data_IF_974487110137
#
_entry.id   IF_974487110137
#
_cell.length_a   1.000
_cell.length_b   1.000
_cell.length_c   1.000
_cell.angle_alpha   90.00
_cell.angle_beta   90.00
_cell.angle_gamma   90.00
#
_symmetry.space_group_name_H-M   'P 1'
#
loop_
_entity.id
_entity.type
_entity.pdbx_description
1 polymer ?
#
# COMPACT_ATOMS: atom_id res chain seq x y z
N UNK A 1 -32.87 -46.30 -35.69
CA UNK A 1 -33.34 -45.04 -36.27
C UNK A 1 -33.25 -43.91 -35.27
N UNK A 2 -34.53 -44.26 -34.53
CA UNK A 2 -35.21 -43.13 -33.30
C UNK A 2 -33.70 -43.10 -32.26
N UNK A 3 -33.43 -44.21 -31.76
CA UNK A 3 -32.18 -44.10 -30.57
C UNK A 3 -31.58 -43.10 -31.01
N UNK A 4 -30.61 -42.64 -32.41
CA UNK A 4 -29.56 -42.22 -33.06
C UNK A 4 -30.09 -40.50 -33.18
N UNK A 5 -31.24 -40.61 -33.78
CA UNK A 5 -31.87 -39.37 -33.79
C UNK A 5 -32.07 -38.52 -32.05
N UNK A 6 -32.73 -38.80 -31.48
CA UNK A 6 -32.37 -38.72 -29.94
C UNK A 6 -31.46 -38.57 -28.83
N UNK A 7 -30.24 -39.01 -29.58
CA UNK A 7 -29.02 -38.89 -28.96
C UNK A 7 -28.18 -37.58 -30.10
N UNK A 8 -28.55 -37.57 -30.83
CA UNK A 8 -28.06 -36.16 -31.99
C UNK A 8 -29.02 -35.09 -31.25
N UNK A 9 -29.99 -35.25 -30.89
CA UNK A 9 -30.72 -33.92 -30.07
C UNK A 9 -30.00 -33.49 -29.24
N UNK A 10 -29.96 -34.39 -27.82
CA UNK A 10 -29.71 -34.96 -27.07
C UNK A 10 -28.29 -34.05 -26.72
N UNK A 11 -27.21 -34.50 -27.41
CA UNK A 11 -25.94 -33.49 -28.16
C UNK A 11 -26.01 -31.92 -28.38
N UNK A 12 -26.81 -31.96 -29.21
CA UNK A 12 -27.36 -29.89 -29.43
C UNK A 12 -27.42 -29.75 -28.30
N UNK A 13 -28.23 -30.16 -27.42
CA UNK A 13 -28.93 -29.31 -26.28
C UNK A 13 -27.63 -29.57 -25.34
N UNK A 14 -26.80 -30.26 -24.95
CA UNK A 14 -25.58 -29.93 -24.35
C UNK A 14 -24.48 -29.17 -24.40
N UNK A 15 -24.36 -29.07 -25.94
CA UNK A 15 -23.17 -27.70 -26.53
C UNK A 15 -24.11 -26.54 -26.38
N UNK A 16 -25.74 -26.70 -26.48
CA UNK A 16 -26.16 -25.08 -26.11
C UNK A 16 -26.04 -24.49 -24.42
N UNK A 17 -26.18 -25.86 -23.63
CA UNK A 17 -26.18 -25.60 -21.97
C UNK A 17 -24.99 -24.97 -22.11
N UNK A 18 -23.90 -25.85 -22.85
CA UNK A 18 -22.38 -25.67 -22.26
C UNK A 18 -21.79 -24.38 -22.61
N UNK A 19 -21.93 -23.92 -24.12
CA UNK A 19 -22.11 -22.62 -24.39
C UNK A 19 -22.66 -21.26 -23.58
N UNK A 20 -24.29 -21.65 -22.96
CA UNK A 20 -24.78 -20.84 -22.30
C UNK A 20 -23.88 -20.29 -21.15
N UNK A 21 -23.58 -21.65 -20.01
CA UNK A 21 -22.77 -21.81 -18.65
C UNK A 21 -21.45 -20.70 -18.95
N UNK A 22 -20.67 -21.22 -20.04
CA UNK A 22 -19.76 -20.54 -20.24
C UNK A 22 -19.79 -19.26 -20.48
N UNK A 23 -20.85 -18.86 -21.16
CA UNK A 23 -20.93 -17.13 -21.33
C UNK A 23 -21.28 -16.69 -19.76
N UNK A 24 -22.11 -17.39 -18.93
CA UNK A 24 -22.62 -16.80 -18.01
C UNK A 24 -21.23 -16.72 -16.79
N UNK A 25 -20.47 -18.03 -16.80
CA UNK A 25 -18.91 -17.81 -16.05
C UNK A 25 -18.40 -16.74 -16.08
N UNK A 26 -18.05 -16.57 -17.23
CA UNK A 26 -17.31 -15.46 -17.89
C UNK A 26 -17.34 -14.03 -17.47
N UNK A 27 -18.91 -13.51 -17.43
CA UNK A 27 -19.34 -12.51 -17.06
C UNK A 27 -19.72 -12.51 -15.52
N UNK A 28 -19.73 -13.60 -14.79
CA UNK A 28 -19.70 -13.72 -13.34
C UNK A 28 -18.11 -13.34 -12.92
N UNK A 29 -17.11 -13.90 -13.59
CA UNK A 29 -15.48 -13.80 -13.32
C UNK A 29 -15.27 -12.22 -13.91
N UNK A 30 -15.88 -11.83 -14.78
CA UNK A 30 -15.10 -10.26 -14.76
C UNK A 30 -16.11 -9.36 -14.26
N UNK A 31 -17.33 -9.60 -13.36
CA UNK A 31 -17.47 -7.94 -12.10
C UNK A 31 -16.73 -9.23 -11.32
N UNK A 32 -16.46 -10.15 -10.96
CA UNK A 32 -15.84 -10.58 -9.71
C UNK A 32 -13.79 -9.80 -9.95
N UNK A 33 -13.65 -9.75 -11.01
CA UNK A 33 -12.17 -8.72 -11.66
C UNK A 33 -12.57 -7.53 -11.68
N UNK A 34 -13.91 -6.76 -11.95
CA UNK A 34 -13.96 -5.28 -11.43
C UNK A 34 -14.02 -4.95 -9.73
N UNK A 35 -14.91 -5.93 -9.08
CA UNK A 35 -15.16 -5.91 -7.80
C UNK A 35 -13.47 -5.42 -7.60
N UNK A 36 -12.49 -6.40 -7.41
CA UNK A 36 -11.65 -6.70 -6.72
C UNK A 36 -10.71 -5.64 -7.02
N UNK A 37 -10.84 -5.22 -8.59
CA UNK A 37 -9.68 -3.95 -8.60
C UNK A 37 -10.52 -2.79 -8.01
N UNK A 38 -11.38 -2.24 -7.76
CA UNK A 38 -12.47 -1.40 -6.99
C UNK A 38 -11.68 -1.79 -5.76
N UNK A 39 -11.36 -2.44 -5.24
CA UNK A 39 -11.14 -2.70 -3.87
C UNK A 39 -9.62 -2.27 -3.54
N UNK A 40 -8.52 -3.30 -4.78
CA UNK A 40 -7.18 -2.55 -4.58
C UNK A 40 -7.16 -1.06 -4.78
N UNK A 41 -7.70 -0.68 -5.66
CA UNK A 41 -7.63 1.30 -5.55
C UNK A 41 -7.94 1.77 -4.23
N UNK A 42 -9.53 1.43 -3.78
CA UNK A 42 -9.72 2.20 -2.33
C UNK A 42 -8.46 1.63 -1.23
N UNK A 43 -7.65 0.38 -1.81
CA UNK A 43 -6.53 0.81 -0.64
C UNK A 43 -5.52 1.32 -0.91
N UNK A 44 -5.24 1.61 -2.47
CA UNK A 44 -4.34 2.02 -2.70
C UNK A 44 -4.28 3.66 -2.58
N UNK A 45 -5.74 4.20 -2.31
CA UNK A 45 -5.61 5.47 -1.51
C UNK A 45 -5.67 5.84 -0.05
N UNK A 46 -6.04 4.85 0.35
CA UNK A 46 -5.97 4.79 2.03
C UNK A 46 -4.59 4.65 2.20
N UNK A 47 -4.14 4.14 1.30
CA UNK A 47 -2.33 3.65 1.47
C UNK A 47 -1.42 4.79 1.30
N UNK A 48 -1.81 5.68 0.38
CA UNK A 48 -1.22 6.89 0.08
C UNK A 48 -2.10 7.47 0.82
N UNK A 49 -2.85 8.29 1.39
CA UNK A 49 -3.17 9.08 2.46
C UNK A 49 -2.67 8.63 3.82
N UNK A 50 -2.29 7.29 4.08
CA UNK A 50 -1.93 7.36 5.32
C UNK A 50 -0.27 7.20 5.35
N UNK A 51 0.30 7.52 4.26
CA UNK A 51 1.84 7.39 4.04
C UNK A 51 1.96 9.38 3.92
N UNK A 52 1.23 10.33 3.31
CA UNK A 52 1.02 11.47 3.71
C UNK A 52 0.63 11.99 4.75
N UNK A 53 -0.47 11.20 5.54
CA UNK A 53 -0.43 12.13 6.87
C UNK A 53 1.42 11.32 8.08
N UNK A 54 1.69 10.27 7.88
CA UNK A 54 2.65 9.46 8.57
C UNK A 54 3.54 10.79 8.16
N UNK A 55 4.44 10.88 6.88
CA UNK A 55 5.11 11.96 6.32
C UNK A 55 5.18 13.50 7.22
N UNK A 56 3.49 14.05 7.37
CA UNK A 56 3.30 15.26 7.77
C UNK A 56 3.55 15.22 9.46
N UNK A 57 3.02 13.90 9.94
CA UNK A 57 3.48 13.60 11.25
C UNK A 57 5.22 13.41 11.74
N UNK A 58 5.58 12.72 11.09
CA UNK A 58 6.93 12.70 10.63
C UNK A 58 8.29 14.28 10.66
N UNK A 59 7.38 14.84 10.67
CA UNK A 59 7.93 16.49 9.76
C UNK A 59 8.63 16.94 10.77
N UNK A 60 9.87 16.96 10.66
CA UNK A 60 10.93 18.17 11.75
C UNK A 60 10.19 19.10 12.40
N UNK A 61 9.63 20.02 10.83
CA UNK A 61 9.03 21.09 12.01
C UNK A 61 7.70 20.70 12.98
N UNK A 62 7.05 20.45 12.90
CA UNK A 62 6.07 19.41 13.99
C UNK A 62 6.82 18.85 15.21
N UNK A 63 7.34 18.64 14.92
CA UNK A 63 8.72 17.67 15.99
C UNK A 63 8.99 18.80 16.57
N UNK A 64 9.33 19.90 16.24
CA UNK A 64 10.28 21.29 16.73
C UNK A 64 8.98 21.91 17.39
N UNK A 65 8.23 21.97 16.51
CA UNK A 65 6.67 23.27 17.14
C UNK A 65 6.34 22.42 18.68
N UNK A 66 6.08 20.72 18.41
CA UNK A 66 5.71 20.25 19.59
C UNK A 66 6.43 20.43 21.07
N UNK A 67 8.16 20.03 20.69
CA UNK A 67 8.61 20.50 21.27
C UNK A 67 9.03 21.87 22.05
N UNK A 68 8.59 22.90 21.53
CA UNK A 68 8.53 24.05 22.06
C UNK A 68 7.04 24.08 22.22
N UNK A 69 5.94 23.77 22.54
CA UNK A 69 4.77 23.86 22.94
C UNK A 69 4.42 23.25 24.03
N UNK A 70 5.48 21.65 24.28
CA UNK A 70 4.98 21.08 25.37
C UNK A 70 6.31 20.88 26.20
N UNK A 71 7.39 21.02 25.90
CA UNK A 71 8.94 21.04 26.76
C UNK A 71 9.21 22.71 26.87
N UNK A 72 8.73 23.73 25.98
CA UNK A 72 9.25 25.07 26.55
C UNK A 72 10.81 25.04 25.79
N UNK A 73 11.17 24.21 24.78
CA UNK A 73 12.27 24.26 23.90
C UNK A 73 12.26 24.93 22.96
N UNK A 74 13.25 25.74 23.15
CA UNK A 74 13.70 27.31 22.19
C UNK A 74 14.43 26.62 20.55
N UNK A 75 14.66 26.15 19.79
CA UNK A 75 15.17 26.30 18.98
C UNK A 75 15.65 27.31 17.53
N UNK A 76 16.78 27.97 17.60
CA UNK A 76 16.97 29.32 16.59
C UNK A 76 16.72 28.62 15.39
N UNK A 77 15.77 29.99 14.44
CA UNK A 77 15.24 29.78 13.15
C UNK A 77 16.47 29.87 12.41
N UNK A 78 18.04 30.38 12.62
CA UNK A 78 18.82 30.08 11.92
C UNK A 78 19.43 29.12 10.66
N UNK A 79 19.26 28.72 9.25
CA UNK A 79 19.69 27.88 8.95
C UNK A 79 21.46 28.03 9.33
N UNK A 80 21.82 27.24 10.17
CA UNK A 80 23.29 27.14 10.44
C UNK A 80 23.57 25.52 10.84
N UNK A 81 24.25 25.09 9.73
CA UNK A 81 25.32 23.88 10.26
C UNK A 81 25.51 23.01 11.61
N UNK A 82 25.01 23.69 12.37
CA UNK A 82 25.58 23.08 13.96
C UNK A 82 23.93 21.88 13.96
N UNK A 83 24.44 20.68 13.02
CA UNK A 83 24.45 19.36 13.82
C UNK A 83 25.02 19.45 14.96
N UNK A 84 24.26 19.36 16.15
CA UNK A 84 25.32 18.96 17.39
C UNK A 84 25.28 17.22 17.20
N UNK A 85 26.29 16.95 15.79
CA UNK A 85 26.51 15.81 16.21
C UNK A 85 27.26 15.04 17.62
N UNK A 86 26.01 14.43 18.69
CA UNK A 86 26.25 14.06 19.63
C UNK A 86 27.78 12.68 18.92
N UNK A 87 28.54 13.39 19.33
CA UNK A 87 29.63 12.26 18.85
C UNK A 87 29.42 11.03 20.10
N UNK A 88 28.76 10.00 20.12
CA UNK A 88 28.71 8.46 20.58
C UNK A 88 30.39 8.29 20.36
N UNK A 89 31.34 8.07 21.17
CA UNK A 89 32.54 7.71 21.49
C UNK A 89 31.97 6.12 21.49
N UNK A 90 31.71 5.51 20.06
CA UNK A 90 32.58 4.46 20.00
C UNK A 90 32.81 4.09 18.55
N UNK A 91 34.06 3.24 18.33
CA UNK A 91 34.48 3.31 16.98
C UNK A 91 33.63 3.03 16.08
N UNK A 92 33.99 4.05 14.70
CA UNK A 92 33.49 3.57 13.61
C UNK A 92 32.01 3.79 13.49
N UNK A 93 30.84 4.26 13.62
CA UNK A 93 29.66 4.64 12.57
C UNK A 93 28.91 5.53 13.04
N UNK A 94 28.70 6.76 12.80
CA UNK A 94 28.16 7.97 13.37
C UNK A 94 26.25 7.56 12.84
N UNK A 95 25.74 6.86 13.87
CA UNK A 95 24.30 7.09 13.43
C UNK A 95 23.52 7.85 14.11
N UNK A 96 22.66 8.33 13.56
CA UNK A 96 22.09 10.08 14.73
C UNK A 96 21.08 9.08 15.40
N UNK A 97 20.74 9.94 16.40
CA UNK A 97 19.23 9.57 16.96
C UNK A 97 18.01 9.54 16.43
N UNK A 98 18.07 10.47 14.67
CA UNK A 98 17.20 10.49 13.77
C UNK A 98 17.22 9.27 13.28
N UNK A 99 18.49 8.56 12.79
CA UNK A 99 18.17 7.70 11.75
C UNK A 99 17.75 6.35 12.53
N UNK A 100 18.01 6.53 14.41
CA UNK A 100 16.67 5.41 15.02
C UNK A 100 15.30 5.68 14.76
N UNK A 101 15.13 7.07 14.68
CA UNK A 101 13.51 7.25 14.35
C UNK A 101 12.45 7.26 13.49
N UNK A 102 13.72 7.67 12.28
CA UNK A 102 13.51 6.97 10.85
C UNK A 102 13.45 5.98 10.45
N UNK A 103 12.82 4.53 9.97
CA UNK A 103 12.91 3.48 9.31
C UNK A 103 14.29 4.10 8.02
N UNK A 104 15.34 4.04 8.10
CA UNK A 104 16.14 3.88 7.17
C UNK A 104 15.18 3.35 6.26
N UNK A 105 15.88 3.91 4.70
CA UNK A 105 15.13 3.66 3.06
C UNK A 105 15.02 2.49 3.33
N UNK A 106 16.42 1.26 3.68
CA UNK A 106 17.16 -0.08 3.43
C UNK A 106 16.05 -1.09 3.92
N UNK A 107 15.49 -0.28 5.12
CA UNK A 107 14.13 -1.60 5.56
C UNK A 107 12.84 -1.27 4.95
N UNK A 108 13.05 -0.31 3.81
CA UNK A 108 11.22 -0.35 3.51
C UNK A 108 11.95 -0.91 1.91
N UNK A 109 13.20 -1.67 1.73
CA UNK A 109 13.33 -2.61 0.07
C UNK A 109 13.66 -3.75 0.41
N UNK A 110 13.59 -4.76 1.70
CA UNK A 110 13.73 -5.62 2.01
C UNK A 110 12.32 -6.62 2.55
#
# INVERSE_FOLDING_TARGET
MIKKIAFFIFLVFVIIFLHFQNGHQIKQYSRDCENIQKNIDSQKEIAKYLCAKNNSLCSRKRIVELAKERLDMSFPDEERENIITVKLENNNSKATFLDLLIPSADALNR
#
